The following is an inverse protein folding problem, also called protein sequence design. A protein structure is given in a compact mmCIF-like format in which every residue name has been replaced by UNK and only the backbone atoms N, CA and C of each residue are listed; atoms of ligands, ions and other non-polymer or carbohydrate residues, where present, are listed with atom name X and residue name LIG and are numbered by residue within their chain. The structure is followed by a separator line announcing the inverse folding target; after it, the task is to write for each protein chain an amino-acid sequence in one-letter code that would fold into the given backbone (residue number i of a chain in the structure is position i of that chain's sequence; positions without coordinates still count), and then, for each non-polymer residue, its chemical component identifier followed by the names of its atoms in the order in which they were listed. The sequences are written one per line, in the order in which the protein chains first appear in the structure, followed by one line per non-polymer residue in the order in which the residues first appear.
data_IF_084044770781
#
_entry.id   IF_084044770781
#
_cell.length_a   1.000
_cell.length_b   1.000
_cell.length_c   1.000
_cell.angle_alpha   90.00
_cell.angle_beta   90.00
_cell.angle_gamma   90.00
#
_symmetry.space_group_name_H-M   'P 1'
#
loop_
_entity.id
_entity.type
_entity.pdbx_description
1 polymer ?
#
# COMPACT_ATOMS: atom_id res chain seq x y z
N UNK A 1 5.00 -6.22 6.45
CA UNK A 1 4.80 -6.07 4.87
C UNK A 1 6.40 -6.46 4.75
N UNK A 2 5.93 -7.54 3.54
CA UNK A 2 7.22 -7.81 2.71
C UNK A 2 7.37 -6.81 1.93
N UNK A 3 9.00 -6.38 1.75
CA UNK A 3 9.36 -4.87 0.69
C UNK A 3 9.41 -5.99 -0.44
N UNK A 4 9.33 -4.95 -1.63
CA UNK A 4 9.03 -5.49 -3.08
C UNK A 4 10.19 -4.60 -3.64
N UNK A 5 10.92 -4.86 -4.31
CA UNK A 5 12.05 -4.14 -4.79
C UNK A 5 12.16 -4.44 -6.58
N UNK A 6 11.11 -4.63 -7.11
CA UNK A 6 10.56 -4.20 -8.13
C UNK A 6 9.06 -4.11 -9.03
N UNK A 7 9.20 -3.64 -10.30
CA UNK A 7 8.11 -3.06 -10.47
C UNK A 7 6.62 -4.33 -10.96
N UNK A 8 7.99 -5.31 -11.23
CA UNK A 8 7.19 -6.57 -12.21
C UNK A 8 6.64 -7.33 -10.84
N UNK A 9 8.02 -7.60 -9.65
CA UNK A 9 7.22 -8.27 -8.57
C UNK A 9 6.23 -7.49 -7.99
N UNK A 10 5.40 -6.51 -7.88
CA UNK A 10 4.78 -5.75 -7.21
C UNK A 10 3.79 -6.09 -8.15
N UNK A 11 3.69 -6.32 -9.58
CA UNK A 11 2.42 -6.50 -9.82
C UNK A 11 1.88 -8.03 -10.09
N UNK A 12 3.31 -9.11 -9.79
CA UNK A 12 2.88 -10.46 -9.67
C UNK A 12 1.88 -10.75 -8.51
N UNK A 13 2.33 -9.97 -7.14
CA UNK A 13 1.88 -9.86 -5.81
C UNK A 13 0.57 -9.09 -5.86
N UNK A 14 -0.02 -8.09 -6.59
CA UNK A 14 -1.15 -7.94 -7.00
C UNK A 14 -2.11 -8.32 -7.55
N UNK A 15 -1.67 -9.26 -8.70
CA UNK A 15 -2.24 -10.09 -9.75
C UNK A 15 -2.76 -11.13 -8.56
N UNK A 16 -1.75 -11.94 -7.64
CA UNK A 16 -2.03 -13.49 -6.65
C UNK A 16 -2.92 -13.27 -6.36
N UNK A 17 -3.75 -12.08 -5.74
CA UNK A 17 -4.76 -11.58 -4.59
C UNK A 17 -5.99 -11.10 -5.25
N UNK A 18 -7.16 -11.36 -4.47
CA UNK A 18 -8.19 -10.92 -4.67
C UNK A 18 -7.98 -9.26 -4.14
N UNK A 19 -7.68 -9.18 -3.18
CA UNK A 19 -7.71 -8.13 -2.48
C UNK A 19 -6.16 -7.73 -1.77
N UNK A 20 -5.24 -6.48 -2.18
CA UNK A 20 -4.26 -6.17 -1.40
C UNK A 20 -3.88 -5.14 -1.48
N UNK A 21 -3.37 -4.88 -0.44
CA UNK A 21 -2.66 -3.11 0.32
C UNK A 21 -1.29 -3.39 -0.11
N UNK A 22 -0.97 -2.24 -0.40
CA UNK A 22 0.28 -1.63 -0.88
C UNK A 22 0.91 -0.28 -0.25
N UNK A 23 1.65 -0.01 0.24
CA UNK A 23 2.43 0.47 1.79
C UNK A 23 3.60 1.05 0.87
N UNK A 24 3.40 3.02 0.26
CA UNK A 24 4.72 3.35 -0.22
C UNK A 24 5.04 4.23 0.53
N UNK A 25 6.97 4.00 0.89
CA UNK A 25 7.62 4.71 1.60
C UNK A 25 8.78 5.13 1.10
N UNK A 26 9.26 6.12 1.66
CA UNK A 26 10.39 6.75 0.76
C UNK A 26 11.57 6.85 2.12
N UNK A 27 13.17 6.61 1.59
CA UNK A 27 14.13 7.21 2.45
C UNK A 27 13.86 8.55 3.53
N UNK A 28 14.48 8.31 4.31
CA UNK A 28 14.50 9.69 5.31
C UNK A 28 12.68 10.13 5.64
N UNK A 29 11.83 9.50 5.62
CA UNK A 29 10.60 9.42 5.69
C UNK A 29 9.84 9.39 7.06
N UNK A 30 10.08 10.42 7.66
CA UNK A 30 9.78 10.10 9.18
C UNK A 30 7.90 9.73 9.57
N UNK A 31 7.28 10.41 8.59
CA UNK A 31 5.96 10.17 8.75
C UNK A 31 5.45 8.97 8.35
N UNK A 32 6.09 8.38 7.57
CA UNK A 32 6.53 6.87 6.92
C UNK A 32 6.80 5.74 8.24
N UNK A 33 7.69 6.46 8.66
CA UNK A 33 8.05 5.26 9.81
C UNK A 33 6.84 5.27 10.90
N UNK A 34 6.60 6.44 11.36
CA UNK A 34 5.63 6.63 12.53
C UNK A 34 4.33 5.84 11.82
N UNK A 35 3.74 5.64 10.53
CA UNK A 35 2.48 5.41 10.35
C UNK A 35 2.58 3.54 9.55
N UNK A 36 4.13 3.15 9.60
CA UNK A 36 4.12 1.93 9.22
C UNK A 36 3.63 1.10 10.43
N UNK A 37 3.74 0.53 11.58
CA UNK A 37 3.17 0.05 12.27
C UNK A 37 1.75 0.23 12.29
N UNK A 38 1.41 1.19 12.42
CA UNK A 38 -0.50 1.27 12.10
C UNK A 38 -0.98 0.97 11.23
N UNK A 39 -0.35 0.40 9.83
CA UNK A 39 -0.53 -0.12 8.86
C UNK A 39 -0.67 -1.31 8.75
N UNK A 40 0.93 -1.81 9.30
CA UNK A 40 0.93 -3.50 9.60
C UNK A 40 0.34 -3.88 10.54
N UNK A 41 -0.57 -3.00 11.50
CA UNK A 41 -1.60 -3.89 12.74
C UNK A 41 -3.08 -3.84 11.73
N UNK A 42 -3.19 -3.02 10.85
CA UNK A 42 -4.66 -3.10 10.18
C UNK A 42 -4.58 -4.22 9.20
N UNK A 43 -3.61 -4.63 8.64
CA UNK A 43 -3.52 -6.03 7.49
C UNK A 43 -3.59 -6.89 8.15
N UNK A 44 -3.01 -6.72 9.39
CA UNK A 44 -2.37 -7.96 9.76
C UNK A 44 -4.20 -8.62 10.63
N UNK A 45 -4.65 -7.68 11.12
CA UNK A 45 -6.15 -7.50 12.34
C UNK A 45 -7.21 -7.81 10.77
N UNK A 46 -7.03 -7.19 9.69
CA UNK A 46 -7.94 -7.82 8.83
C UNK A 46 -7.58 -8.73 7.80
N UNK A 47 -6.26 -9.34 8.14
CA UNK A 47 -5.99 -10.30 7.46
C UNK A 47 -5.59 -9.96 5.43
N UNK A 48 -5.49 -8.68 5.34
CA UNK A 48 -5.15 -8.52 3.96
C UNK A 48 -3.75 -8.92 3.57
N UNK A 49 -3.27 -9.34 2.61
CA UNK A 49 -1.90 -9.63 2.23
C UNK A 49 -1.65 -8.39 1.70
N UNK A 50 -0.60 -7.98 2.04
CA UNK A 50 0.32 -6.51 2.17
C UNK A 50 1.51 -6.53 1.98
N UNK A 51 2.03 -5.56 1.01
CA UNK A 51 3.34 -5.52 0.87
C UNK A 51 3.75 -3.65 0.70
N UNK A 52 5.44 -3.80 0.72
CA UNK A 52 5.97 -2.24 1.05
C UNK A 52 7.07 -2.24 -0.23
N UNK A 53 6.79 -0.78 -0.80
CA UNK A 53 8.05 -0.29 -1.63
C UNK A 53 8.49 0.82 -1.04
N UNK A 54 9.90 0.51 -1.44
CA UNK A 54 10.38 2.35 -0.90
C UNK A 54 10.82 2.58 -2.28
N UNK A 55 10.11 3.87 -2.23
CA UNK A 55 9.51 4.49 -3.70
C UNK A 55 11.28 4.90 -4.14
N UNK A 56 12.11 5.16 -3.39
CA UNK A 56 13.35 5.50 -3.90
C UNK A 56 14.22 4.36 -4.67
N UNK A 57 13.76 3.01 -4.30
CA UNK A 57 14.32 1.84 -4.99
C UNK A 57 13.64 1.17 -5.99
N UNK A 58 12.72 1.62 -6.18
CA UNK A 58 11.99 1.29 -7.52
C UNK A 58 10.88 2.58 -7.90
N UNK A 59 11.95 3.43 -9.35
CA UNK A 59 12.00 4.54 -9.74
C UNK A 59 10.84 4.14 -10.76
N UNK A 60 10.59 2.76 -11.54
CA UNK A 60 9.70 2.45 -11.98
C UNK A 60 8.39 2.34 -11.85
N UNK A 61 7.92 1.91 -10.18
CA UNK A 61 6.75 2.08 -10.14
C UNK A 61 5.91 3.44 -9.60
N UNK A 62 7.74 4.40 -9.49
CA UNK A 62 6.90 5.54 -8.88
C UNK A 62 6.28 6.30 -10.10
N UNK A 63 6.70 5.99 -11.46
CA UNK A 63 6.44 6.72 -12.72
C UNK A 63 5.36 5.86 -13.21
N UNK A 64 4.80 4.81 -13.16
CA UNK A 64 3.76 3.90 -13.65
C UNK A 64 2.62 4.14 -12.77
N UNK A 65 2.35 4.64 -11.16
CA UNK A 65 1.65 4.77 -10.82
C UNK A 65 1.75 6.13 -9.76
N UNK A 66 2.46 6.87 -10.22
CA UNK A 66 1.84 8.62 -10.24
C UNK A 66 2.51 8.22 -8.61
N UNK A 67 3.47 7.82 -8.07
CA UNK A 67 3.78 8.08 -6.81
C UNK A 67 4.78 9.18 -6.12
N UNK A 68 4.51 10.11 -6.29
CA UNK A 68 5.80 11.38 -5.84
C UNK A 68 5.51 11.84 -4.88
N UNK A 69 4.62 11.28 -3.78
CA UNK A 69 4.83 11.91 -2.81
C UNK A 69 4.97 10.67 -1.74
N UNK A 70 4.98 10.36 -0.66
CA UNK A 70 5.38 9.28 0.44
C UNK A 70 4.91 10.05 2.05
N UNK A 71 3.71 8.90 2.75
CA UNK A 71 3.56 7.86 2.45
C UNK A 71 2.27 7.90 1.78
N UNK A 72 2.06 6.59 0.89
CA UNK A 72 0.88 6.51 -0.07
C UNK A 72 0.44 5.28 0.84
N UNK A 73 -0.71 4.96 0.74
CA UNK A 73 -1.48 3.65 0.77
C UNK A 73 -1.90 3.10 -0.58
N UNK A 74 -2.41 2.35 -1.10
CA UNK A 74 -2.95 1.70 -2.30
C UNK A 74 -3.52 0.40 -1.77
N UNK A 75 -4.88 0.45 -2.23
CA UNK A 75 -5.85 -0.62 -1.78
C UNK A 75 -5.96 -1.16 -3.57
N UNK A 76 -5.85 -2.76 -3.62
CA UNK A 76 -6.41 -3.16 -5.18
C UNK A 76 -7.62 -4.50 -4.89
N UNK A 77 -8.43 -4.29 -5.59
CA UNK A 77 -9.46 -5.15 -5.49
C UNK A 77 -9.52 -5.67 -7.07
N UNK A 78 -9.25 -7.00 -7.27
CA UNK A 78 -9.53 -7.58 -8.10
C UNK A 78 -8.64 -7.07 -9.01
N UNK A 79 -7.29 -6.72 -9.08
CA UNK A 79 -6.30 -6.48 -9.37
C UNK A 79 -6.05 -4.92 -9.57
N UNK A 80 -7.38 -4.17 -9.73
CA UNK A 80 -7.45 -2.58 -9.71
C UNK A 80 -7.61 -1.65 -8.36
N UNK A 81 -6.98 -0.80 -8.65
CA UNK A 81 -6.78 -0.12 -7.71
C UNK A 81 -8.17 1.17 -7.49
N UNK A 82 -8.80 0.84 -6.28
CA UNK A 82 -9.97 0.87 -5.33
C UNK A 82 -9.80 2.38 -4.51
N UNK A 83 -8.80 2.03 -4.29
CA UNK A 83 -8.88 3.27 -3.12
C UNK A 83 -7.40 3.75 -3.05
N UNK A 84 -6.87 5.32 -2.93
CA UNK A 84 -5.72 5.65 -2.71
C UNK A 84 -5.66 6.78 -1.76
N UNK A 85 -4.48 7.10 -0.58
CA UNK A 85 -4.52 7.72 0.56
C UNK A 85 -2.72 8.24 0.17
N UNK A 86 -2.33 9.84 -0.02
CA UNK A 86 -1.08 10.40 0.06
C UNK A 86 -0.98 11.42 0.76
N UNK A 87 0.60 11.59 1.52
CA UNK A 87 0.87 12.18 2.53
C UNK A 87 0.49 11.64 3.89
N UNK A 88 -0.73 12.45 4.28
CA UNK A 88 -1.16 12.38 5.39
C UNK A 88 -2.20 11.14 5.19
N UNK A 89 -1.76 9.71 6.20
CA UNK A 89 -3.23 9.13 5.79
C UNK A 89 -4.18 9.32 6.77
N UNK A 90 -5.70 9.10 6.69
CA UNK A 90 -6.51 9.11 7.42
C UNK A 90 -6.73 7.52 7.38
N UNK A 91 -6.88 6.84 8.56
CA UNK A 91 -6.59 5.57 9.38
C UNK A 91 -7.84 5.27 9.47
N UNK A 92 -8.84 5.90 9.75
CA UNK A 92 -10.39 5.96 10.26
C UNK A 92 -11.17 5.77 8.84
N UNK A 93 -10.99 6.39 7.81
CA UNK A 93 -11.45 6.21 6.35
C UNK A 93 -10.44 5.14 5.56
N UNK A 94 -9.60 5.05 5.87
CA UNK A 94 -8.75 3.52 5.20
C UNK A 94 -9.33 2.24 6.04
N UNK A 95 -9.77 1.94 7.16
CA UNK A 95 -10.25 1.22 7.99
C UNK A 95 -11.70 0.90 7.36
N UNK A 96 -12.32 2.09 7.03
CA UNK A 96 -13.50 1.91 6.75
C UNK A 96 -13.75 1.64 5.01
N UNK A 97 -13.06 1.87 4.13
CA UNK A 97 -12.78 1.06 2.77
C UNK A 97 -12.50 -0.46 2.83
N UNK A 98 -11.06 -0.44 3.70
CA UNK A 98 -11.39 -2.11 4.14
C UNK A 98 -12.24 -3.06 4.55
N UNK A 99 -13.37 -2.46 5.35
CA UNK A 99 -14.08 -3.42 5.60
C UNK A 99 -15.45 -3.01 5.14
N UNK A 100 -15.17 -2.30 3.57
CA UNK A 100 -15.98 -2.14 2.56
C UNK A 100 -15.55 -3.31 1.84
N UNK A 101 -14.60 -3.27 1.85
CA UNK A 101 -14.04 -4.66 0.55
C UNK A 101 -14.19 -6.16 1.10
N UNK A 102 -13.66 -6.08 2.41
CA UNK A 102 -13.77 -7.56 3.10
C UNK A 102 -15.27 -8.09 2.98
N UNK A 103 -16.36 -6.93 3.08
CA UNK A 103 -17.62 -7.54 3.20
C UNK A 103 -18.54 -7.67 1.67
N UNK A 104 -17.95 -7.44 0.84
CA UNK A 104 -18.37 -7.47 -0.14
C UNK A 104 -18.10 -9.50 -0.74
#
# INVERSE_FOLDING_TARGET
MKIIDSFDKLNEKINAHAFTLIYVSSENCSVCKADHPIVQRMTEDYQIPAYEIVADQVPEAVGQLNLFTSPVVLLYYNQKEVHRQARIIDFDELQYRIEQITNL
#
